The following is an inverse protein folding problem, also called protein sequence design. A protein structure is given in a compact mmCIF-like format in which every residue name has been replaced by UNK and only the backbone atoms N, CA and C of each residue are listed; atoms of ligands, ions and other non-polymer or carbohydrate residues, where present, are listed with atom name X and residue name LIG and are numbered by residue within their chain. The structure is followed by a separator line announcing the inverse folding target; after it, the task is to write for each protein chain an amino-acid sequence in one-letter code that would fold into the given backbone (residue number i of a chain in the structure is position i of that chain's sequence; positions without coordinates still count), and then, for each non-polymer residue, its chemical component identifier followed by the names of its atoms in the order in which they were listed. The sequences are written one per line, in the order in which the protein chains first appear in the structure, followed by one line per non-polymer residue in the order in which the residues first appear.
data_IF_310942623728
#
_entry.id   IF_310942623728
#
_cell.length_a   1.000
_cell.length_b   1.000
_cell.length_c   1.000
_cell.angle_alpha   90.00
_cell.angle_beta   90.00
_cell.angle_gamma   90.00
#
_symmetry.space_group_name_H-M   'P 1'
#
loop_
_entity.id
_entity.type
_entity.pdbx_description
1 polymer ?
#
# COMPACT_ATOMS: atom_id res chain seq x y z
N UNK A 1 -0.71 11.24 -9.38
CA UNK A 1 0.10 10.54 -8.81
C UNK A 1 0.70 8.75 -9.61
N UNK A 2 1.23 8.58 -9.03
CA UNK A 2 1.73 6.56 -8.71
C UNK A 2 1.07 5.89 -8.13
N UNK A 3 0.19 4.44 -8.49
CA UNK A 3 -0.69 4.49 -7.42
C UNK A 3 -0.34 2.69 -7.99
N UNK A 4 0.61 1.94 -6.26
CA UNK A 4 0.12 0.70 -6.49
C UNK A 4 -0.88 -0.10 -6.33
N UNK A 5 -1.26 -1.03 -7.34
CA UNK A 5 -2.57 -2.21 -6.95
C UNK A 5 -1.19 -3.56 -6.23
N UNK A 6 -2.11 -3.67 -4.93
CA UNK A 6 -1.48 -4.50 -4.71
C UNK A 6 -2.47 -5.83 -3.85
N UNK A 7 -2.74 -6.84 -4.56
CA UNK A 7 -3.66 -8.19 -3.86
C UNK A 7 -3.04 -9.19 -3.52
N UNK A 8 -3.35 -9.57 -2.25
CA UNK A 8 -2.71 -11.07 -1.98
C UNK A 8 -3.69 -12.36 -2.46
N UNK A 9 -3.39 -13.68 -1.81
CA UNK A 9 -3.72 -14.66 -2.63
C UNK A 9 -5.10 -14.95 -2.52
N UNK A 10 -5.68 -14.24 -1.31
CA UNK A 10 -7.18 -14.68 -1.15
C UNK A 10 -8.03 -13.87 -1.97
N UNK A 11 -7.46 -12.60 -2.81
CA UNK A 11 -7.97 -11.50 -3.49
C UNK A 11 -7.46 -11.53 -4.77
N UNK A 12 -7.00 -12.27 -5.30
CA UNK A 12 -5.97 -12.08 -6.23
C UNK A 12 -6.86 -11.88 -7.73
N UNK A 13 -7.90 -12.68 -7.87
CA UNK A 13 -8.84 -12.78 -9.16
C UNK A 13 -9.71 -10.80 -8.76
N UNK A 14 -9.55 -10.69 -7.93
CA UNK A 14 -10.36 -8.75 -8.00
C UNK A 14 -9.12 -7.91 -8.47
N UNK A 15 -8.17 -8.28 -8.65
CA UNK A 15 -7.71 -7.57 -9.52
C UNK A 15 -7.66 -6.58 -10.51
N UNK A 16 -8.20 -7.33 -11.72
CA UNK A 16 -9.20 -6.99 -12.73
C UNK A 16 -9.68 -6.01 -12.63
N UNK A 17 -10.92 -5.89 -11.47
CA UNK A 17 -11.95 -5.02 -11.25
C UNK A 17 -11.22 -3.64 -10.54
N UNK A 18 -10.00 -3.73 -9.27
CA UNK A 18 -9.71 -2.16 -9.60
C UNK A 18 -9.02 -2.14 -10.58
N UNK A 19 -8.26 -2.89 -11.60
CA UNK A 19 -7.60 -1.93 -12.48
C UNK A 19 -8.87 -1.09 -13.37
N UNK A 20 -9.88 -1.72 -13.43
CA UNK A 20 -10.75 -1.21 -14.88
C UNK A 20 -11.24 -0.09 -13.45
N UNK A 21 -11.60 -0.43 -12.49
CA UNK A 21 -12.03 1.34 -11.36
C UNK A 21 -11.23 2.44 -11.78
N UNK A 22 -9.90 2.04 -11.70
CA UNK A 22 -8.74 3.00 -11.67
C UNK A 22 -8.46 3.35 -12.92
N UNK A 23 -8.82 2.78 -13.96
CA UNK A 23 -8.91 3.31 -15.78
C UNK A 23 -9.28 4.66 -15.79
N UNK A 24 -8.73 5.30 -16.86
CA UNK A 24 -9.25 6.87 -17.18
C UNK A 24 -9.03 8.28 -16.18
N UNK A 25 -8.63 7.63 -15.38
CA UNK A 25 -8.40 8.86 -13.75
C UNK A 25 -6.76 9.66 -13.74
N UNK A 26 -6.40 9.41 -14.65
CA UNK A 26 -5.13 10.38 -15.03
C UNK A 26 -4.11 9.88 -14.03
N UNK A 27 -3.75 8.66 -13.16
CA UNK A 27 -3.33 8.13 -12.57
C UNK A 27 -1.74 7.32 -13.25
N UNK A 28 -0.66 6.84 -12.78
CA UNK A 28 0.04 6.35 -13.43
C UNK A 28 -0.22 4.72 -12.44
N UNK A 29 -0.74 4.15 -13.25
CA UNK A 29 -1.04 2.39 -12.18
C UNK A 29 0.26 1.81 -12.18
N UNK A 30 0.84 0.67 -11.39
CA UNK A 30 1.74 0.03 -11.08
C UNK A 30 0.93 -1.18 -10.45
N UNK A 31 0.55 -2.38 -11.27
CA UNK A 31 0.37 -3.37 -10.47
C UNK A 31 1.38 -4.57 -9.73
N UNK A 32 1.49 -4.29 -8.90
CA UNK A 32 2.91 -5.02 -7.69
C UNK A 32 2.99 -5.93 -7.03
N UNK A 33 1.07 -6.45 -7.14
CA UNK A 33 0.62 -7.74 -6.15
C UNK A 33 -0.03 -8.86 -7.34
N UNK A 34 -0.52 -10.07 -6.55
CA UNK A 34 -0.99 -10.94 -7.38
C UNK A 34 -2.01 -10.14 -7.88
N UNK A 35 -2.04 -10.83 -9.04
CA UNK A 35 -2.74 -10.54 -11.00
C UNK A 35 -4.53 -11.53 -10.66
N UNK A 36 -3.87 -12.67 -10.19
CA UNK A 36 -4.77 -14.47 -10.23
C UNK A 36 -4.30 -15.23 -9.20
N UNK A 37 -5.14 -15.61 -8.93
CA UNK A 37 -5.04 -16.97 -7.84
C UNK A 37 -4.06 -18.06 -8.69
N UNK A 38 -3.42 -18.94 -7.46
CA UNK A 38 -2.49 -19.42 -8.70
C UNK A 38 -0.63 -19.42 -8.82
N UNK A 39 -0.83 -18.00 -8.89
CA UNK A 39 0.88 -17.46 -9.05
C UNK A 39 1.80 -17.35 -7.69
N UNK A 40 3.32 -17.99 -8.93
CA UNK A 40 4.29 -17.91 -7.72
C UNK A 40 5.09 -16.90 -7.53
N UNK A 41 5.92 -16.81 -6.64
CA UNK A 41 5.79 -17.38 -5.49
C UNK A 41 4.15 -16.67 -4.81
N UNK A 42 3.49 -17.47 -3.64
CA UNK A 42 2.15 -16.78 -3.14
C UNK A 42 2.27 -15.81 -2.09
N UNK A 43 1.49 -14.66 -2.49
CA UNK A 43 1.48 -13.51 -1.34
C UNK A 43 0.67 -13.63 -0.50
N UNK A 44 0.74 -13.51 0.66
CA UNK A 44 -0.41 -13.71 2.07
C UNK A 44 0.27 -11.98 2.32
N UNK A 45 -1.03 -11.89 3.43
CA UNK A 45 -1.41 -10.13 3.83
C UNK A 45 -0.20 -9.47 4.24
N UNK A 46 0.86 -10.76 4.99
CA UNK A 46 2.20 -10.49 5.49
C UNK A 46 3.29 -9.96 4.59
N UNK A 47 2.90 -10.47 3.50
CA UNK A 47 3.95 -10.09 2.24
C UNK A 47 3.38 -8.91 1.38
N UNK A 48 2.52 -9.44 1.43
CA UNK A 48 1.76 -7.58 0.82
C UNK A 48 1.98 -6.96 1.33
N UNK A 49 1.88 -6.40 2.47
CA UNK A 49 2.48 -5.60 3.90
C UNK A 49 3.62 -4.92 3.27
N UNK A 50 4.49 -5.81 3.52
CA UNK A 50 5.45 -5.66 3.47
C UNK A 50 6.11 -4.72 1.99
N UNK A 51 5.81 -5.62 1.09
CA UNK A 51 5.78 -5.14 -0.57
C UNK A 51 5.37 -3.61 -0.43
N UNK A 52 3.63 -3.51 -0.26
CA UNK A 52 3.21 -1.52 0.26
C UNK A 52 4.55 -1.11 1.18
N UNK A 53 4.92 -1.50 2.06
CA UNK A 53 5.65 -0.65 2.80
C UNK A 53 7.25 -0.33 1.95
N UNK A 54 7.68 -1.00 1.43
CA UNK A 54 9.32 -1.26 0.04
C UNK A 54 8.30 -0.06 -0.69
N UNK A 55 7.43 0.03 -1.50
CA UNK A 55 6.92 1.00 -2.85
C UNK A 55 7.26 2.25 -1.68
N UNK A 56 5.99 2.68 -0.84
CA UNK A 56 6.19 3.37 -0.14
C UNK A 56 7.50 4.21 0.71
N UNK A 57 8.07 2.98 1.61
CA UNK A 57 9.44 3.83 2.00
C UNK A 57 10.49 4.50 1.07
N UNK A 58 10.71 3.81 -0.10
CA UNK A 58 11.56 3.97 -1.05
C UNK A 58 10.96 5.43 -2.14
N UNK A 59 10.05 5.70 -2.15
CA UNK A 59 8.97 6.76 -2.91
C UNK A 59 8.88 6.15 -4.18
N UNK A 60 8.52 4.74 -4.50
CA UNK A 60 8.58 4.15 -5.81
C UNK A 60 6.94 4.76 -6.34
N UNK A 61 6.02 4.76 -5.05
CA UNK A 61 4.55 4.98 -4.84
C UNK A 61 4.20 6.58 -4.53
N UNK A 62 3.23 7.24 -4.67
CA UNK A 62 2.56 7.92 -3.76
C UNK A 62 1.23 7.38 -2.89
N UNK A 63 0.91 6.63 -3.79
CA UNK A 63 -0.67 5.75 -3.02
C UNK A 63 -0.68 4.13 -3.24
N UNK A 64 -0.87 3.68 -2.19
CA UNK A 64 -1.16 1.69 -2.18
C UNK A 64 -2.34 1.55 -2.20
N UNK A 65 -3.15 0.86 -3.19
CA UNK A 65 -4.13 0.36 -3.44
C UNK A 65 -4.25 -1.05 -2.76
N UNK A 66 -4.41 -1.85 -1.81
CA UNK A 66 -3.88 -3.06 -1.41
C UNK A 66 -5.23 -3.41 -0.51
N UNK A 67 -5.28 -4.78 -0.05
CA UNK A 67 -6.34 -5.17 0.12
C UNK A 67 -6.54 -6.91 0.64
N UNK A 68 -7.14 -7.48 0.91
CA UNK A 68 -7.39 -8.91 1.05
C UNK A 68 -9.12 -9.33 1.39
N UNK A 69 -9.11 -10.58 1.72
CA UNK A 69 -10.76 -11.01 1.80
C UNK A 69 -11.45 -10.12 2.51
N UNK A 70 -11.18 -9.66 3.89
CA UNK A 70 -11.92 -8.57 4.76
C UNK A 70 -11.11 -7.46 4.78
N UNK A 71 -10.04 -7.37 3.99
CA UNK A 71 -8.82 -6.15 4.07
C UNK A 71 -8.29 -5.89 5.84
N UNK A 72 -8.71 -6.40 6.46
CA UNK A 72 -8.33 -6.10 7.98
C UNK A 72 -6.73 -6.38 8.07
N UNK A 73 -6.58 -8.05 7.61
CA UNK A 73 -5.01 -8.82 7.52
C UNK A 73 -4.16 -7.66 6.49
N UNK A 74 -4.20 -7.33 5.54
CA UNK A 74 -3.52 -6.47 4.75
C UNK A 74 -3.53 -5.08 5.80
N UNK A 75 -4.85 -4.36 6.10
CA UNK A 75 -4.17 -3.61 6.95
C UNK A 75 -3.41 -3.57 8.28
N UNK A 76 -3.65 -4.54 9.00
CA UNK A 76 -2.84 -5.11 10.50
C UNK A 76 -1.11 -5.66 10.05
N UNK A 77 -0.99 -5.79 8.51
CA UNK A 77 0.61 -5.71 8.19
C UNK A 77 0.95 -4.56 7.76
N UNK A 78 0.28 -3.77 7.04
CA UNK A 78 0.83 -2.52 6.33
C UNK A 78 1.25 -1.74 7.45
N UNK A 79 0.45 -1.32 8.52
CA UNK A 79 0.38 -0.74 9.70
C UNK A 79 1.96 -0.75 10.35
N UNK A 80 2.44 -1.87 10.38
CA UNK A 80 3.28 -2.50 11.00
C UNK A 80 5.05 -1.60 10.90
N UNK A 81 4.50 -0.99 9.79
CA UNK A 81 5.89 -0.36 8.82
C UNK A 81 5.58 1.33 8.98
N UNK A 82 7.06 1.83 9.18
CA UNK A 82 7.04 3.54 9.25
C UNK A 82 6.42 3.94 8.29
N UNK A 83 5.70 5.60 8.54
CA UNK A 83 5.60 6.27 7.50
C UNK A 83 4.07 6.14 6.61
N UNK A 84 3.02 4.93 6.97
CA UNK A 84 2.22 4.38 6.33
C UNK A 84 0.85 4.92 7.07
N UNK A 85 0.01 5.45 6.20
CA UNK A 85 -1.30 6.35 7.43
C UNK A 85 -1.86 4.96 6.11
N UNK A 86 -3.15 4.18 6.57
CA UNK A 86 -3.77 3.19 6.01
C UNK A 86 -5.42 3.29 6.59
N UNK A 87 -6.25 3.68 5.66
CA UNK A 87 -7.42 2.82 5.85
C UNK A 87 -7.93 1.91 5.47
N UNK A 88 -8.78 1.73 6.02
CA UNK A 88 -9.78 0.65 6.00
C UNK A 88 -11.34 0.63 5.17
N UNK A 89 -11.34 0.69 4.14
CA UNK A 89 -12.37 1.07 2.97
C UNK A 89 -13.56 -0.05 2.62
N UNK A 90 -14.47 0.42 3.12
CA UNK A 90 -15.58 -0.88 2.65
C UNK A 90 -16.33 -0.06 1.73
N UNK A 91 -16.91 1.17 1.86
CA UNK A 91 -17.56 2.17 0.68
C UNK A 91 -17.03 3.58 0.58
N UNK A 92 -18.14 4.40 0.05
CA UNK A 92 -17.67 5.44 -0.86
C UNK A 92 -17.30 6.68 0.44
N UNK A 93 -18.64 6.36 1.52
CA UNK A 93 -18.26 7.58 2.65
C UNK A 93 -16.99 7.45 3.74
N UNK A 94 -16.67 5.82 3.68
CA UNK A 94 -15.02 5.49 4.41
C UNK A 94 -13.84 6.07 3.35
N UNK A 95 -14.21 6.12 1.63
CA UNK A 95 -13.47 6.83 1.15
C UNK A 95 -12.82 8.39 1.00
N UNK A 96 -14.06 8.96 1.20
CA UNK A 96 -14.38 10.59 1.09
C UNK A 96 -13.61 10.74 2.76
N UNK A 97 -14.23 10.23 3.86
CA UNK A 97 -13.92 10.77 4.98
C UNK A 97 -12.26 10.39 5.14
N UNK A 98 -11.65 9.34 4.69
CA UNK A 98 -10.67 9.00 4.34
C UNK A 98 -9.46 9.80 4.06
N UNK A 99 -9.92 10.38 2.84
CA UNK A 99 -9.20 11.48 2.26
C UNK A 99 -9.58 12.81 2.41
N UNK A 100 -10.51 13.24 3.34
CA UNK A 100 -10.52 14.16 3.86
C UNK A 100 -9.68 14.07 5.02
N UNK A 101 -9.86 13.31 5.53
CA UNK A 101 -9.47 13.89 7.50
C UNK A 101 -7.82 13.25 7.54
N UNK A 102 -7.46 12.27 7.11
CA UNK A 102 -6.43 11.21 6.81
C UNK A 102 -5.29 11.61 6.27
N UNK A 103 -5.98 11.86 5.11
CA UNK A 103 -4.35 11.84 4.09
C UNK A 103 -3.63 11.06 3.75
N UNK A 104 -4.27 9.28 3.99
CA UNK A 104 -3.41 8.84 4.22
C UNK A 104 -2.92 8.43 2.82
N UNK A 105 -1.29 7.27 2.59
CA UNK A 105 -0.95 6.73 1.84
C UNK A 105 -0.84 5.68 0.86
N UNK A 106 -2.07 4.91 1.75
CA UNK A 106 -2.76 3.27 1.23
C UNK A 106 -4.13 3.32 2.06
N UNK A 107 -4.31 2.67 1.31
CA UNK A 107 -6.02 2.17 1.45
C UNK A 107 -5.86 0.35 1.21
N UNK A 108 -6.85 0.20 2.22
CA UNK A 108 -6.76 -1.40 2.51
C UNK A 108 -8.71 -1.89 2.24
N UNK A 109 -8.67 -2.33 1.05
CA UNK A 109 -10.49 -2.96 0.44
C UNK A 109 -10.51 -4.10 1.23
N UNK A 110 -12.02 -4.17 1.84
CA UNK A 110 -12.43 -5.32 1.82
C UNK A 110 -12.78 -6.38 0.49
N UNK A 111 -12.33 -6.70 -0.29
CA UNK A 111 -12.26 -7.81 -1.45
C UNK A 111 -13.24 -8.88 -1.43
N UNK A 112 -13.48 -9.61 -0.91
CA UNK A 112 -14.39 -11.04 -0.43
C UNK A 112 -15.31 -10.71 0.31
N UNK A 113 -15.30 -9.43 1.53
CA UNK A 113 -16.46 -9.38 2.39
C UNK A 113 -17.36 -8.46 1.90
N UNK A 114 -18.88 -8.74 1.76
CA UNK A 114 -19.82 -7.83 0.74
C UNK A 114 -19.72 -7.89 -0.78
N UNK A 115 -18.77 -8.82 -1.30
CA UNK A 115 -18.63 -8.66 -2.87
C UNK A 115 -19.04 -9.34 -3.68
N UNK A 116 -20.25 -9.05 -3.98
CA UNK A 116 -20.93 -9.45 -4.96
C UNK A 116 -21.55 -8.73 -6.27
N UNK A 117 -22.65 -9.15 -6.68
CA UNK A 117 -22.92 -9.09 -8.16
C UNK A 117 -22.36 -7.63 -8.68
N UNK A 118 -22.84 -6.24 -7.87
CA UNK A 118 -22.58 -5.11 -8.02
C UNK A 118 -21.07 -4.71 -7.33
N UNK A 119 -19.94 -5.60 -7.20
CA UNK A 119 -18.65 -4.87 -6.48
C UNK A 119 -17.97 -3.81 -7.00
N UNK A 120 -17.61 -4.51 -8.67
CA UNK A 120 -17.07 -3.56 -9.49
C UNK A 120 -17.28 -2.10 -9.79
N UNK A 121 -19.05 -2.30 -9.78
CA UNK A 121 -19.12 -0.75 -9.25
C UNK A 121 -19.01 -0.14 -7.90
N UNK A 122 -19.20 -0.73 -6.94
CA UNK A 122 -18.56 -0.36 -5.83
C UNK A 122 -17.26 0.37 -5.51
N UNK A 123 -16.37 -0.60 -6.18
CA UNK A 123 -14.93 -0.02 -5.84
C UNK A 123 -15.08 1.72 -7.06
N UNK A 124 -16.03 1.66 -8.44
CA UNK A 124 -15.78 3.14 -8.97
C UNK A 124 -16.38 4.10 -7.88
N UNK A 125 -17.63 3.82 -7.23
CA UNK A 125 -17.91 4.91 -5.96
C UNK A 125 -16.73 4.77 -4.92
N UNK A 126 -16.13 4.06 -4.58
CA UNK A 126 -15.13 4.22 -3.46
C UNK A 126 -14.05 5.22 -4.24
N UNK A 127 -13.51 4.85 -5.87
CA UNK A 127 -12.56 5.77 -6.09
C UNK A 127 -13.34 7.04 -6.66
N UNK A 128 -14.71 7.41 -7.16
CA UNK A 128 -15.39 8.15 -7.33
C UNK A 128 -14.71 9.17 -6.10
N UNK A 129 -15.06 8.74 -5.27
CA UNK A 129 -14.92 9.53 -3.93
C UNK A 129 -13.64 9.94 -3.37
N UNK A 130 -12.74 8.94 -3.45
CA UNK A 130 -11.44 9.06 -2.90
C UNK A 130 -10.88 10.18 -3.90
N UNK A 131 -11.30 10.29 -4.62
CA UNK A 131 -10.16 11.16 -5.72
C UNK A 131 -11.08 12.25 -5.70
N UNK A 132 -12.59 12.52 -5.28
CA UNK A 132 -13.29 13.70 -5.78
C UNK A 132 -12.71 15.26 -4.86
N UNK A 133 -11.80 14.96 -3.96
CA UNK A 133 -11.36 15.77 -2.80
C UNK A 133 -10.01 16.04 -3.07
N UNK A 134 -9.62 17.10 -2.23
CA UNK A 134 -8.13 17.42 -2.32
C UNK A 134 -7.76 16.23 -1.14
N UNK A 135 -6.47 15.89 -0.77
CA UNK A 135 -6.20 15.43 0.45
C UNK A 135 -5.93 15.80 1.82
N UNK A 136 -6.40 15.29 2.66
CA UNK A 136 -6.14 16.49 4.28
C UNK A 136 -6.92 17.72 4.00
N UNK A 137 -7.90 18.39 3.39
CA UNK A 137 -8.79 19.03 3.16
C UNK A 137 -9.92 19.88 4.61
N UNK A 138 -9.74 18.06 4.62
CA UNK A 138 -10.57 18.43 6.42
C UNK A 138 -11.71 18.54 6.62
N UNK A 139 -12.41 18.00 7.54
CA UNK A 139 -14.32 17.59 7.31
C UNK A 139 -14.32 17.47 9.06
N UNK A 140 -15.37 17.78 9.25
CA UNK A 140 -16.13 19.12 9.32
C UNK A 140 -15.07 20.90 9.01
N UNK A 141 -15.51 21.62 8.23
CA UNK A 141 -14.66 22.62 8.00
C UNK A 141 -13.98 23.32 9.65
N UNK A 142 -14.63 23.72 10.23
CA UNK A 142 -13.88 23.91 11.53
C UNK A 142 -12.68 23.03 12.30
N UNK A 143 -12.69 21.80 11.64
CA UNK A 143 -12.05 20.35 12.55
C UNK A 143 -10.46 20.92 11.10
N UNK A 144 -10.47 21.45 10.53
CA UNK A 144 -9.69 21.03 9.45
C UNK A 144 -8.17 21.63 10.24
N UNK A 145 -7.50 22.60 10.50
CA UNK A 145 -6.42 22.89 11.34
C UNK A 145 -6.34 21.81 12.59
N UNK A 146 -7.13 21.57 13.42
CA UNK A 146 -7.22 20.56 14.61
C UNK A 146 -6.43 18.63 13.75
N UNK A 147 -7.46 18.50 12.60
CA UNK A 147 -6.90 17.37 11.79
C UNK A 147 -5.43 17.42 11.04
N UNK A 148 -5.03 18.76 10.59
CA UNK A 148 -3.97 18.80 9.99
C UNK A 148 -2.82 18.64 11.09
N UNK A 149 -2.60 19.25 12.06
CA UNK A 149 -1.96 19.04 13.24
C UNK A 149 -1.84 17.78 13.61
N UNK A 150 -2.95 16.53 13.61
CA UNK A 150 -3.16 15.34 14.33
C UNK A 150 -2.00 14.66 13.52
N UNK A 151 -2.35 14.84 11.94
CA UNK A 151 -1.54 14.15 10.83
C UNK A 151 -0.07 14.57 11.06
N UNK A 152 0.81 15.51 11.70
CA UNK A 152 2.20 15.72 11.58
C UNK A 152 2.17 15.34 13.08
N UNK A 153 1.73 15.23 13.90
CA UNK A 153 1.88 14.91 15.25
C UNK A 153 1.63 12.95 15.11
N UNK A 154 1.12 12.38 14.37
CA UNK A 154 1.39 11.13 13.92
C UNK A 154 2.05 10.48 13.21
N UNK A 155 2.81 11.40 12.28
CA UNK A 155 4.14 10.97 11.80
C UNK A 155 5.05 10.84 12.51
N UNK A 156 4.91 11.51 13.39
CA UNK A 156 6.37 11.93 14.88
C UNK A 156 6.11 11.08 15.59
N UNK A 157 4.77 10.36 16.28
CA UNK A 157 4.70 9.14 16.44
C UNK A 157 5.11 8.13 15.58
N UNK A 158 4.75 7.98 14.82
CA UNK A 158 5.15 6.74 13.57
C UNK A 158 7.10 6.96 13.84
N UNK A 159 7.87 7.92 13.56
CA UNK A 159 9.49 7.87 13.24
C UNK A 159 9.29 7.45 15.07
N UNK A 160 8.84 7.45 16.42
CA UNK A 160 9.25 7.07 17.80
C UNK A 160 9.11 5.96 17.86
N UNK A 161 7.60 5.23 17.45
CA UNK A 161 7.49 4.08 17.52
C UNK A 161 8.45 2.74 16.64
N UNK A 162 9.02 3.37 15.27
CA UNK A 162 9.17 2.26 14.58
C UNK A 162 11.10 2.39 14.62
N UNK A 163 11.58 1.37 14.48
CA UNK A 163 12.95 1.50 13.80
C UNK A 163 13.03 2.01 12.31
N UNK A 164 14.10 2.57 12.13
CA UNK A 164 14.69 2.97 11.11
C UNK A 164 13.99 1.71 9.59
N UNK A 165 13.84 2.37 8.58
CA UNK A 165 13.34 0.98 7.59
C UNK A 165 14.27 -0.07 7.41
N UNK A 166 15.57 0.56 7.15
CA UNK A 166 16.78 -0.21 6.51
C UNK A 166 16.95 -1.00 7.94
N UNK A 167 16.49 -1.13 9.28
CA UNK A 167 16.90 -1.85 10.31
C UNK A 167 15.72 -2.91 10.35
N UNK A 168 14.63 -2.86 10.19
CA UNK A 168 13.41 -3.64 9.69
C UNK A 168 13.44 -4.60 8.76
N UNK A 169 14.16 -4.25 7.24
CA UNK A 169 14.41 -4.88 6.20
C UNK A 169 15.28 -6.07 6.74
N UNK A 170 15.92 -5.29 8.00
CA UNK A 170 17.48 -6.69 8.20
C UNK A 170 16.89 -7.51 9.04
N UNK A 171 16.01 -7.24 9.84
CA UNK A 171 15.44 -7.81 11.05
C UNK A 171 14.24 -8.85 10.52
N UNK A 172 13.36 -8.71 9.52
CA UNK A 172 12.56 -9.40 8.56
C UNK A 172 12.85 -10.69 8.70
N UNK A 173 12.27 -11.97 9.11
CA UNK A 173 12.38 -13.61 8.95
C UNK A 173 12.68 -13.78 7.28
N UNK A 174 13.20 -14.38 7.22
CA UNK A 174 13.24 -14.91 5.63
C UNK A 174 12.11 -15.14 5.03
N UNK A 175 11.29 -15.81 5.64
CA UNK A 175 10.00 -16.33 5.00
C UNK A 175 8.93 -15.27 4.67
N UNK A 176 8.94 -14.19 5.31
CA UNK A 176 8.49 -12.49 5.23
C UNK A 176 8.93 -11.86 4.12
N UNK A 177 10.46 -11.95 3.89
CA UNK A 177 11.07 -11.41 2.90
C UNK A 177 11.39 -11.61 1.33
N UNK A 178 11.77 -13.20 1.37
CA UNK A 178 11.89 -13.87 0.55
C UNK A 178 10.75 -14.00 -0.62
N UNK A 179 9.43 -13.95 -0.65
CA UNK A 179 8.59 -14.16 -1.53
C UNK A 179 8.46 -13.04 -1.60
N UNK A 180 8.35 -12.25 -1.41
CA UNK A 180 8.10 -9.95 -2.03
C UNK A 180 9.24 -10.09 -2.84
N UNK A 181 10.62 -10.29 -2.67
CA UNK A 181 11.89 -9.92 -3.40
C UNK A 181 12.14 -10.97 -4.79
N UNK A 182 11.04 -12.12 -4.39
CA UNK A 182 11.04 -13.24 -5.64
C UNK A 182 9.55 -13.13 -6.16
N UNK A 183 9.28 -11.89 -6.18
CA UNK A 183 7.72 -11.55 -7.13
C UNK A 183 7.93 -11.15 -8.15
N UNK A 184 7.19 -11.55 -9.20
CA UNK A 184 7.99 -11.28 -10.35
C UNK A 184 7.61 -9.85 -10.59
N UNK A 185 8.86 -8.79 -11.55
CA UNK A 185 8.50 -7.32 -11.09
C UNK A 185 9.07 -6.58 -10.04
N UNK A 186 8.97 -7.12 -8.94
CA UNK A 186 9.44 -6.58 -7.36
C UNK A 186 10.88 -5.73 -7.27
N UNK A 187 12.26 -6.72 -8.11
CA UNK A 187 13.30 -6.28 -8.40
C UNK A 187 13.40 -5.04 -8.74
N UNK A 188 12.63 -5.21 -9.84
CA UNK A 188 12.73 -3.64 -11.12
C UNK A 188 11.76 -2.47 -10.20
N UNK A 189 11.10 -3.00 -9.25
CA UNK A 189 10.11 -1.83 -8.89
C UNK A 189 10.88 -1.72 -7.56
N UNK A 190 11.68 -1.97 -6.66
CA UNK A 190 12.82 -1.74 -5.64
C UNK A 190 13.89 -1.05 -6.66
N UNK A 191 14.13 -1.34 -7.46
CA UNK A 191 15.39 -0.79 -8.30
C UNK A 191 17.03 -0.19 -6.93
N UNK A 192 17.23 -1.07 -6.89
CA UNK A 192 18.40 -1.12 -5.64
C UNK A 192 19.15 -0.22 -5.95
N UNK A 193 19.71 0.38 -7.62
CA UNK A 193 20.60 1.01 -7.49
C UNK A 193 20.73 2.46 -7.44
N UNK A 194 19.19 3.26 -7.60
CA UNK A 194 18.44 4.44 -7.47
C UNK A 194 18.01 4.82 -5.65
N UNK A 195 18.35 4.00 -5.11
CA UNK A 195 18.35 4.12 -3.48
C UNK A 195 19.16 5.13 -3.00
N UNK A 196 19.22 6.36 -2.58
CA UNK A 196 19.71 7.39 -1.94
C UNK A 196 20.70 6.82 -0.87
N UNK A 197 19.61 6.39 0.30
CA UNK A 197 20.01 6.07 1.26
C UNK A 197 21.10 4.70 1.50
N UNK A 198 22.51 4.82 1.50
CA UNK A 198 23.20 3.99 1.75
C UNK A 198 22.86 2.56 2.36
N UNK A 199 22.59 2.84 3.92
CA UNK A 199 21.76 2.17 4.77
C UNK A 199 20.99 1.22 4.26
N UNK A 200 19.98 1.48 3.83
CA UNK A 200 18.87 1.39 3.11
C UNK A 200 19.21 0.32 1.80
N UNK A 201 19.92 0.99 1.02
CA UNK A 201 20.84 -0.14 -0.08
C UNK A 201 21.49 -1.07 0.27
N UNK A 202 22.44 -0.96 1.02
CA UNK A 202 22.72 -2.24 1.94
C UNK A 202 22.22 -3.30 2.35
N UNK A 203 20.75 -2.98 2.84
CA UNK A 203 19.91 -4.21 3.44
C UNK A 203 19.43 -4.64 2.63
N UNK A 204 18.82 -4.10 1.50
CA UNK A 204 18.48 -5.05 0.16
C UNK A 204 19.85 -5.64 -0.01
N UNK A 205 20.54 -5.09 -0.57
CA UNK A 205 21.88 -5.86 -0.82
C UNK A 205 22.23 -7.65 -0.05
N UNK A 206 21.86 -7.04 0.95
CA UNK A 206 22.24 -7.98 2.34
C UNK A 206 21.36 -9.03 2.29
N UNK A 207 19.73 -9.00 1.78
CA UNK A 207 18.75 -9.47 1.73
C UNK A 207 18.97 -10.54 0.31
N UNK A 208 19.47 -9.86 -0.54
CA UNK A 208 19.14 -10.61 -2.16
C UNK A 208 20.33 -10.20 -2.85
N UNK A 209 21.50 -10.95 -2.52
CA UNK A 209 22.81 -10.92 -3.55
C UNK A 209 22.39 -10.33 -4.94
N UNK A 210 21.49 -10.78 -6.04
CA UNK A 210 21.44 -10.51 -7.21
C UNK A 210 21.06 -8.90 -7.11
N UNK A 211 20.13 -8.74 -6.06
CA UNK A 211 20.53 -7.11 -6.48
C UNK A 211 21.37 -5.78 -6.75
N UNK A 212 22.37 -6.69 -6.40
CA UNK A 212 23.97 -5.86 -6.98
C UNK A 212 23.69 -5.77 -7.95
N UNK A 213 24.42 -4.52 -8.96
CA UNK A 213 25.01 -4.44 -10.00
C UNK A 213 26.12 -4.96 -10.45
N UNK A 214 26.46 -6.14 -11.23
CA UNK A 214 27.80 -6.57 -11.57
C UNK A 214 28.43 -5.38 -12.02
#
# INVERSE_FOLDING_TARGET
MRIAVINETSAADRNVDILAALEGRGHTIINAGMKKNGEQPELQYIHTGLLAAILLNLKRVDLVVGGCGTGQGFLNAVVQYPGIICGHILNDLDAWLFAQINAGNCISLALNQGYGWAANVNLQFIFDRFFSVEAGQGYPAHRREPQAQSRTTLQAVSQAAHRPFAEIIQALPAEVVNPVIAYPGVKELIDVESIEDPALKAAFERRDPSLRSG
#
